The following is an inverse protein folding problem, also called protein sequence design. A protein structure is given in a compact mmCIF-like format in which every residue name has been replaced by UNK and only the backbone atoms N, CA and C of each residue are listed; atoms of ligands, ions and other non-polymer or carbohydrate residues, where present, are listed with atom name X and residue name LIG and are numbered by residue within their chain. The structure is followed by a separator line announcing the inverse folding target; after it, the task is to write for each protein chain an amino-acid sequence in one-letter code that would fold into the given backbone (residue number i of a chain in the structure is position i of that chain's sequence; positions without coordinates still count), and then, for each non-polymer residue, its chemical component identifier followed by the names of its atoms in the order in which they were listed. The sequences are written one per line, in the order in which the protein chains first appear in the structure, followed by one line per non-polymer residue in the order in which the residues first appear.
data_IF_556498732885
#
_entry.id   IF_556498732885
#
_cell.length_a   1.000
_cell.length_b   1.000
_cell.length_c   1.000
_cell.angle_alpha   90.00
_cell.angle_beta   90.00
_cell.angle_gamma   90.00
#
_symmetry.space_group_name_H-M   'P 1'
#
loop_
_entity.id
_entity.type
_entity.pdbx_description
1 polymer ?
#
# COMPACT_ATOMS: atom_id res chain seq x y z
N UNK A 1 7.45 1.04 9.38
CA UNK A 1 5.72 1.29 9.32
C UNK A 1 5.53 1.16 7.78
N UNK A 2 3.92 0.46 7.72
CA UNK A 2 3.45 -0.03 6.70
C UNK A 2 2.19 1.07 6.51
N UNK A 3 1.59 1.91 5.04
CA UNK A 3 0.59 2.46 5.15
C UNK A 3 -0.89 1.81 6.10
N UNK A 4 -1.06 0.29 5.70
CA UNK A 4 -2.21 -0.20 6.03
C UNK A 4 -1.95 -0.29 7.38
N UNK A 5 -0.39 -0.62 8.14
CA UNK A 5 -1.07 -0.44 9.48
C UNK A 5 -0.89 0.77 10.16
N UNK A 6 -1.13 1.82 9.46
CA UNK A 6 -1.06 3.61 9.81
C UNK A 6 -2.85 3.63 9.98
N UNK A 7 -3.27 3.00 8.46
CA UNK A 7 -4.92 3.38 8.74
C UNK A 7 -5.04 2.23 9.62
N UNK A 8 -4.92 1.12 9.92
CA UNK A 8 -5.56 0.14 11.00
C UNK A 8 -5.12 1.12 12.21
N UNK A 9 -4.77 1.72 12.54
CA UNK A 9 -4.70 2.18 14.07
C UNK A 9 -5.49 3.72 14.28
N UNK A 10 -5.98 4.15 13.06
CA UNK A 10 -7.27 4.99 13.08
C UNK A 10 -7.78 5.35 13.97
N UNK A 11 -8.23 4.34 14.93
CA UNK A 11 -9.15 4.65 15.99
C UNK A 11 -8.46 4.45 17.25
N UNK A 12 -7.23 3.90 17.29
CA UNK A 12 -6.82 3.95 18.65
C UNK A 12 -5.77 4.59 18.69
N UNK A 13 -5.45 5.05 17.57
CA UNK A 13 -4.29 6.47 17.49
C UNK A 13 -2.89 6.02 18.59
N UNK A 14 -2.92 4.71 18.62
CA UNK A 14 -1.67 4.77 19.35
C UNK A 14 -0.01 4.91 18.67
N UNK A 15 0.05 4.75 17.59
CA UNK A 15 1.13 5.00 16.74
C UNK A 15 1.33 6.45 16.86
N UNK A 16 2.88 6.69 17.09
CA UNK A 16 3.07 8.42 17.51
C UNK A 16 2.78 8.86 15.70
N UNK A 17 2.75 9.93 15.78
CA UNK A 17 2.53 11.10 14.77
C UNK A 17 3.63 11.01 13.71
N UNK A 18 3.94 10.93 12.34
CA UNK A 18 4.91 11.05 11.83
C UNK A 18 4.78 12.89 11.36
N UNK A 19 5.54 13.89 12.43
CA UNK A 19 5.63 15.21 11.90
C UNK A 19 4.68 15.63 13.28
N UNK A 20 4.14 15.51 14.13
CA UNK A 20 3.12 16.24 14.98
C UNK A 20 2.04 16.76 14.46
N UNK A 21 0.85 16.57 14.91
CA UNK A 21 0.04 17.33 14.20
C UNK A 21 -1.68 16.46 15.07
N UNK A 22 -2.60 16.09 13.57
CA UNK A 22 -3.61 15.56 13.96
C UNK A 22 -3.37 13.80 13.36
N UNK A 23 -4.52 12.91 13.75
CA UNK A 23 -4.67 11.40 13.36
C UNK A 23 -5.23 11.98 12.22
N UNK A 24 -4.91 11.78 10.88
CA UNK A 24 -4.78 12.33 9.20
C UNK A 24 -6.06 10.99 8.87
N UNK A 25 -5.55 9.61 9.30
CA UNK A 25 -6.72 8.70 9.25
C UNK A 25 -7.75 8.74 9.89
N UNK A 26 -7.80 9.07 11.57
CA UNK A 26 -8.85 9.36 12.23
C UNK A 26 -10.17 10.18 11.38
N UNK A 27 -9.32 11.43 11.27
CA UNK A 27 -10.07 12.57 10.98
C UNK A 27 -10.90 12.01 9.65
N UNK A 28 -10.00 11.46 7.85
CA UNK A 28 -10.27 11.26 7.31
C UNK A 28 -11.76 10.16 7.40
N UNK A 29 -11.63 8.90 7.89
CA UNK A 29 -12.41 8.15 8.22
C UNK A 29 -13.52 8.97 8.82
N UNK A 30 -13.46 9.70 9.85
CA UNK A 30 -14.82 10.14 10.63
C UNK A 30 -15.13 11.37 9.85
N UNK A 31 -14.79 12.07 8.72
CA UNK A 31 -15.60 12.92 8.13
C UNK A 31 -16.43 12.16 7.19
N UNK A 32 -15.67 10.90 7.16
CA UNK A 32 -16.55 9.76 5.58
C UNK A 32 -17.41 8.79 6.38
N UNK A 33 -17.77 8.97 7.89
CA UNK A 33 -18.28 7.95 8.71
C UNK A 33 -18.04 6.64 8.64
N UNK A 34 -16.93 6.17 8.29
CA UNK A 34 -16.11 4.85 7.65
C UNK A 34 -15.36 4.29 9.08
N UNK A 35 -14.94 5.61 9.73
CA UNK A 35 -13.94 5.06 11.27
C UNK A 35 -13.92 3.62 11.74
N UNK A 36 -15.01 3.00 11.56
CA UNK A 36 -15.21 1.78 11.82
C UNK A 36 -15.11 0.72 11.45
N UNK A 37 -14.52 0.74 10.06
CA UNK A 37 -14.15 0.23 9.24
C UNK A 37 -12.17 0.04 9.07
N UNK A 38 -11.76 0.64 9.63
CA UNK A 38 -10.08 1.16 9.45
C UNK A 38 -9.20 -0.32 9.12
N UNK A 39 -9.72 -1.38 10.20
CA UNK A 39 -9.20 -2.73 9.74
C UNK A 39 -9.76 -3.44 8.41
N UNK A 40 -10.19 -2.94 7.56
CA UNK A 40 -11.04 -3.85 6.54
C UNK A 40 -10.71 -3.14 5.39
N UNK A 41 -10.64 -1.30 5.98
CA UNK A 41 -9.66 -0.28 4.40
C UNK A 41 -8.63 -0.96 4.67
N UNK A 42 -7.56 -0.98 5.92
CA UNK A 42 -6.35 -1.31 5.79
C UNK A 42 -5.97 -2.51 5.03
N UNK A 43 -6.88 -3.38 5.37
CA UNK A 43 -7.09 -5.34 4.87
C UNK A 43 -6.94 -4.81 2.87
N UNK A 44 -7.83 -3.94 2.62
CA UNK A 44 -7.64 -3.89 1.18
C UNK A 44 -6.94 -3.12 0.79
N UNK A 45 -6.02 -2.27 1.15
CA UNK A 45 -5.32 -1.05 1.14
C UNK A 45 -3.84 -2.65 0.89
N UNK A 46 -3.49 -3.28 2.08
CA UNK A 46 -2.51 -4.15 1.79
C UNK A 46 -2.42 -5.01 0.65
N UNK A 47 -3.85 -5.90 0.26
CA UNK A 47 -4.04 -6.35 -0.49
C UNK A 47 -3.79 -6.10 -1.73
N UNK A 48 -4.35 -4.74 -1.85
CA UNK A 48 -3.67 -4.11 -3.14
C UNK A 48 -2.47 -3.70 -3.52
N UNK A 49 -1.55 -3.84 -2.76
CA UNK A 49 -0.61 -3.95 -2.60
C UNK A 49 0.38 -5.00 -3.42
N UNK A 50 -0.43 -5.96 -2.54
CA UNK A 50 0.56 -7.43 -2.35
C UNK A 50 0.28 -7.74 -4.35
N UNK A 51 -1.26 -7.20 -4.85
CA UNK A 51 -1.69 -7.80 -5.99
C UNK A 51 -0.73 -6.97 -6.77
N UNK A 52 -0.66 -5.45 -7.20
CA UNK A 52 0.48 -4.38 -7.40
C UNK A 52 1.87 -5.33 -7.54
N UNK A 53 2.31 -5.92 -6.18
CA UNK A 53 3.74 -6.45 -6.50
C UNK A 53 3.83 -7.38 -7.48
N UNK A 54 3.06 -8.42 -6.60
CA UNK A 54 3.11 -9.53 -7.90
C UNK A 54 2.78 -9.56 -9.30
N UNK A 55 2.10 -8.68 -9.39
CA UNK A 55 1.78 -7.99 -10.82
C UNK A 55 2.84 -7.59 -11.67
N UNK A 56 3.42 -6.60 -11.10
CA UNK A 56 5.05 -6.02 -11.83
C UNK A 56 6.38 -7.39 -11.40
N UNK A 57 6.01 -8.40 -10.51
CA UNK A 57 6.87 -9.49 -10.87
C UNK A 57 6.67 -10.74 -11.88
N UNK A 58 5.39 -10.75 -12.18
CA UNK A 58 4.72 -11.32 -13.09
C UNK A 58 5.09 -10.89 -14.39
N UNK A 59 4.89 -9.47 -14.95
CA UNK A 59 5.18 -8.58 -16.16
C UNK A 59 6.75 -8.90 -16.33
N UNK A 60 7.80 -8.11 -15.31
CA UNK A 60 9.23 -8.60 -15.53
C UNK A 60 9.62 -10.38 -15.74
N UNK A 61 8.58 -11.23 -15.60
CA UNK A 61 9.17 -12.67 -16.15
C UNK A 61 8.49 -12.62 -17.52
N UNK A 62 7.94 -11.87 -18.08
CA UNK A 62 6.67 -12.04 -18.94
C UNK A 62 7.41 -11.35 -20.15
N UNK A 63 8.11 -10.17 -19.64
CA UNK A 63 9.29 -9.13 -20.56
C UNK A 63 10.63 -9.86 -20.36
N UNK A 64 11.08 -10.97 -21.27
CA UNK A 64 11.86 -11.11 -21.22
C UNK A 64 12.60 -10.00 -22.42
N UNK A 65 13.64 -9.34 -22.32
CA UNK A 65 14.20 -8.60 -23.27
C UNK A 65 14.75 -9.75 -24.71
N UNK A 66 14.49 -9.15 -26.41
CA UNK A 66 15.47 -10.02 -26.94
C UNK A 66 16.35 -9.76 -27.10
N UNK A 67 17.49 -10.31 -26.51
CA UNK A 67 18.78 -10.55 -26.40
C UNK A 67 19.28 -10.17 -27.70
N UNK A 68 19.99 -8.55 -28.55
CA UNK A 68 20.35 -8.39 -29.51
C UNK A 68 21.57 -9.78 -29.94
N UNK A 69 21.41 -10.70 -30.39
CA UNK A 69 22.59 -11.29 -30.69
C UNK A 69 23.35 -10.47 -31.82
N UNK A 70 24.56 -10.40 -30.60
CA UNK A 70 25.85 -9.61 -31.37
C UNK A 70 26.04 -10.37 -32.50
N UNK A 71 25.90 -10.14 -33.89
CA UNK A 71 26.67 -10.74 -34.82
C UNK A 71 28.40 -10.73 -35.12
N UNK A 72 28.67 -12.10 -35.10
CA UNK A 72 30.42 -12.56 -35.15
C UNK A 72 30.67 -11.78 -36.48
N UNK A 73 31.84 -11.24 -36.75
CA UNK A 73 32.68 -10.07 -37.31
C UNK A 73 32.07 -10.75 -38.81
#
# INVERSE_FOLDING_TARGET
MNISKYVSDARSMSLPLVGGGIHDWNFLLSQWNVLKYDHEIAGVIFSAGVVVMAASIAWSLFITPKRHTVYPP
#
